data_IF_807131641291
#
_entry.id   IF_807131641291
#
_cell.length_a   1.000
_cell.length_b   1.000
_cell.length_c   1.000
_cell.angle_alpha   90.00
_cell.angle_beta   90.00
_cell.angle_gamma   90.00
#
_symmetry.space_group_name_H-M   'P 1'
#
loop_
_entity.id
_entity.type
_entity.pdbx_description
1 polymer ?
#
# COMPACT_ATOMS: atom_id res chain seq x y z
N UNK A 1 9.68 -0.41 -1.31
CA UNK A 1 9.08 -1.29 -2.51
C UNK A 1 9.36 -0.52 -3.63
N UNK A 2 8.89 -1.01 -4.95
CA UNK A 2 8.67 -0.14 -6.00
C UNK A 2 7.32 -0.27 -6.56
N UNK A 3 6.64 1.17 -6.33
CA UNK A 3 4.99 0.85 -6.32
C UNK A 3 4.77 0.82 -7.90
N UNK A 4 5.88 1.48 -8.82
CA UNK A 4 5.76 0.97 -10.33
C UNK A 4 5.33 -0.16 -11.18
N UNK A 5 6.11 -1.38 -9.86
CA UNK A 5 5.74 -2.59 -10.60
C UNK A 5 3.92 -3.37 -10.26
N UNK A 6 3.10 -2.36 -9.50
CA UNK A 6 2.07 -2.71 -9.22
C UNK A 6 0.84 -2.43 -9.84
N UNK A 7 0.15 -3.25 -10.31
CA UNK A 7 -0.68 -3.08 -11.41
C UNK A 7 -2.10 -3.54 -11.11
N UNK A 8 -3.02 -2.40 -12.01
CA UNK A 8 -4.70 -2.93 -11.13
C UNK A 8 -5.35 -3.76 -11.69
N UNK A 9 -6.33 -4.14 -11.29
CA UNK A 9 -7.22 -5.60 -11.67
C UNK A 9 -8.73 -4.96 -11.85
N UNK A 10 -8.97 -4.61 -13.13
CA UNK A 10 -8.68 -5.84 -14.38
C UNK A 10 -7.45 -4.21 -14.63
N UNK A 11 -6.50 -5.38 -15.95
CA UNK A 11 -5.12 -4.61 -15.64
C UNK A 11 -4.87 -3.80 -17.31
N UNK A 12 -6.08 -2.64 -16.75
CA UNK A 12 -6.11 -1.54 -17.41
C UNK A 12 -5.41 -0.32 -16.79
N UNK A 13 -4.40 0.37 -17.93
CA UNK A 13 -3.50 1.26 -17.74
C UNK A 13 -3.58 2.31 -18.41
N UNK A 14 -3.98 3.73 -17.67
CA UNK A 14 -3.91 4.93 -18.22
C UNK A 14 -3.40 5.97 -17.56
N UNK A 15 -3.35 7.49 -18.40
CA UNK A 15 -3.11 8.29 -18.03
C UNK A 15 -3.83 8.28 -16.37
N UNK A 16 -3.34 8.61 -15.57
CA UNK A 16 -3.89 8.73 -13.92
C UNK A 16 -4.56 7.58 -13.34
N UNK A 17 -4.46 6.07 -14.07
CA UNK A 17 -5.05 4.95 -13.48
C UNK A 17 -3.90 4.09 -12.75
N UNK A 18 -3.23 4.96 -11.70
CA UNK A 18 -2.22 4.20 -11.50
C UNK A 18 -2.75 2.96 -10.07
N UNK A 19 -1.94 1.97 -9.94
CA UNK A 19 -2.57 1.07 -9.00
C UNK A 19 -1.83 1.57 -7.12
N UNK A 20 -1.32 2.67 -7.07
CA UNK A 20 -1.11 3.45 -5.87
C UNK A 20 -1.01 4.78 -6.39
N UNK A 21 -1.33 5.60 -5.01
CA UNK A 21 -1.84 6.91 -5.54
C UNK A 21 -0.53 7.98 -4.38
N UNK A 22 -0.77 8.99 -4.04
CA UNK A 22 -0.26 9.80 -3.03
C UNK A 22 -1.23 9.30 -1.31
N UNK A 23 -2.12 9.29 -1.26
CA UNK A 23 -2.71 8.77 -0.29
C UNK A 23 -2.01 7.41 0.37
N UNK A 24 -1.95 6.90 -0.58
CA UNK A 24 -1.67 5.40 0.30
C UNK A 24 0.03 5.30 0.23
N UNK A 25 1.10 6.35 -0.17
CA UNK A 25 2.09 6.62 0.18
C UNK A 25 2.23 7.80 1.05
N UNK A 26 1.35 8.72 1.42
CA UNK A 26 0.99 9.32 2.64
C UNK A 26 0.50 8.68 3.94
N UNK A 27 0.12 7.23 3.97
CA UNK A 27 -0.80 6.85 4.64
C UNK A 27 0.80 6.11 5.66
N UNK A 28 1.45 5.30 4.52
CA UNK A 28 2.41 4.18 4.85
C UNK A 28 3.39 5.11 5.61
N UNK A 29 3.47 6.52 5.26
CA UNK A 29 4.31 7.45 5.28
C UNK A 29 4.05 7.86 7.17
N UNK A 30 3.76 8.36 6.80
CA UNK A 30 2.49 8.57 8.52
C UNK A 30 2.35 7.04 9.61
N UNK A 31 2.37 6.01 8.79
CA UNK A 31 2.30 4.85 9.71
C UNK A 31 3.81 4.25 10.26
N UNK A 32 4.96 4.63 9.13
CA UNK A 32 6.21 4.37 8.92
C UNK A 32 6.33 3.85 10.76
N UNK A 33 6.34 4.68 11.48
CA UNK A 33 6.82 4.10 13.21
C UNK A 33 5.69 2.92 14.11
N UNK A 34 4.58 3.41 13.52
CA UNK A 34 3.56 1.90 14.31
C UNK A 34 3.91 0.72 13.93
N UNK A 35 4.08 1.01 12.69
CA UNK A 35 3.97 -0.33 11.79
C UNK A 35 5.70 -1.14 11.95
N UNK A 36 6.99 -0.54 12.28
CA UNK A 36 7.66 -0.97 12.79
C UNK A 36 7.77 -1.48 14.33
N UNK A 37 6.58 -0.71 15.27
CA UNK A 37 6.60 -1.20 16.09
C UNK A 37 5.88 -2.31 16.18
N UNK A 38 4.62 -2.37 15.15
CA UNK A 38 4.04 -3.14 15.20
C UNK A 38 5.07 -4.93 14.63
N UNK A 39 5.67 -5.02 13.64
CA UNK A 39 6.27 -5.81 13.03
C UNK A 39 7.12 -6.94 13.55
N UNK A 40 7.33 -7.16 14.68
CA UNK A 40 7.46 -8.30 16.59
C UNK A 40 6.44 -8.89 15.70
N UNK A 41 4.83 -8.37 15.94
CA UNK A 41 4.06 -9.56 16.18
C UNK A 41 3.40 -9.96 14.83
N UNK A 42 3.67 -10.52 14.26
CA UNK A 42 2.79 -11.17 13.04
C UNK A 42 1.42 -11.30 13.27
N UNK A 43 0.55 -10.36 12.34
CA UNK A 43 -1.00 -10.22 12.21
C UNK A 43 -1.29 -9.36 13.20
N UNK A 44 -0.79 -8.40 13.61
CA UNK A 44 -1.09 -7.30 14.10
C UNK A 44 -1.18 -6.39 13.30
N UNK A 45 -1.23 -6.34 12.34
CA UNK A 45 -1.80 -4.95 11.11
C UNK A 45 -2.81 -5.74 10.17
N UNK A 46 -3.65 -5.06 10.40
CA UNK A 46 -5.01 -5.14 9.51
C UNK A 46 -4.92 -3.98 8.05
N UNK A 47 -5.29 -4.04 6.90
CA UNK A 47 -5.08 -3.70 5.79
C UNK A 47 -6.76 -3.63 5.20
N UNK A 48 -7.68 -2.46 5.39
CA UNK A 48 -8.97 -2.37 4.93
C UNK A 48 -8.87 -1.15 3.95
N UNK A 49 -9.75 -1.88 2.57
CA UNK A 49 -10.02 -0.98 1.02
C UNK A 49 -9.12 -0.57 0.72
N UNK A 50 -8.39 -1.48 0.38
CA UNK A 50 -7.14 -1.26 -0.30
C UNK A 50 -7.24 -1.89 -1.43
N UNK A 51 -7.82 -1.05 -2.72
CA UNK A 51 -8.17 -1.11 -3.93
C UNK A 51 -7.17 -2.07 -4.65
N UNK A 52 -5.65 -1.99 -4.52
CA UNK A 52 -4.52 -2.65 -5.50
C UNK A 52 -3.70 -3.26 -4.68
N UNK A 53 -3.94 -3.53 -3.50
CA UNK A 53 -2.58 -4.24 -2.81
C UNK A 53 -1.19 -3.52 -2.03
N UNK A 54 -1.20 -1.79 -2.56
CA UNK A 54 -0.66 -1.29 -2.26
C UNK A 54 0.09 -1.22 -0.59
N UNK A 55 -1.11 -0.68 0.34
CA UNK A 55 -1.08 -0.95 1.76
C UNK A 55 -0.39 -2.11 2.36
N UNK A 56 -1.01 -3.13 2.00
CA UNK A 56 -1.15 -4.26 2.37
C UNK A 56 0.15 -4.70 2.32
N UNK A 57 0.95 -4.27 0.92
CA UNK A 57 2.42 -4.91 0.33
C UNK A 57 3.46 -3.77 1.42
N UNK A 58 3.11 -2.89 1.10
CA UNK A 58 3.86 -1.24 2.27
C UNK A 58 3.83 -1.57 3.29
N UNK A 59 3.13 -2.22 4.62
CA UNK A 59 2.66 -2.08 5.26
C UNK A 59 3.23 -3.58 6.39
#
# INVERSE_FOLDING_TARGET
MDFDALRRYPDLEAPGLAAADAADRLILDEAASALADAAPARGSVVVIDDAYGALALGA
#
